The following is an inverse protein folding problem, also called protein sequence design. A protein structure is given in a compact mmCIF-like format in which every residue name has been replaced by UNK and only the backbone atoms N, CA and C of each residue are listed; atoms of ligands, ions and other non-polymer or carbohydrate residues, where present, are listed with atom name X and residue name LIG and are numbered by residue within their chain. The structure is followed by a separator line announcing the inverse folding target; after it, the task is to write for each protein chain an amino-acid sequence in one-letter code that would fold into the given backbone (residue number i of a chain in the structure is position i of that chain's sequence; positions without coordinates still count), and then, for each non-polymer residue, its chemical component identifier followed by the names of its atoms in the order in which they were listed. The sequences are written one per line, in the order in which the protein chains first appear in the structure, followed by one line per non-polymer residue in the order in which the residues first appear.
data_IF_818791905279
#
_entry.id   IF_818791905279
#
_cell.length_a   1.000
_cell.length_b   1.000
_cell.length_c   1.000
_cell.angle_alpha   90.00
_cell.angle_beta   90.00
_cell.angle_gamma   90.00
#
_symmetry.space_group_name_H-M   'P 1'
#
loop_
_entity.id
_entity.type
_entity.pdbx_description
1 polymer ?
#
# COMPACT_ATOMS: atom_id res chain seq x y z
N UNK A 1 -85.27 -5.75 -20.36
CA UNK A 1 -84.68 -5.65 -19.31
C UNK A 1 -84.47 -4.35 -19.10
N UNK A 2 -84.23 -3.65 -18.23
CA UNK A 2 -84.26 -2.42 -17.60
C UNK A 2 -83.34 -1.64 -18.44
N UNK A 3 -84.06 -0.52 -18.66
CA UNK A 3 -83.42 0.31 -19.33
C UNK A 3 -84.61 1.25 -20.36
N UNK A 4 -84.10 2.10 -21.39
CA UNK A 4 -84.61 3.12 -22.46
C UNK A 4 -84.83 2.58 -23.26
N UNK A 5 -86.26 2.18 -24.03
CA UNK A 5 -87.07 1.08 -25.03
C UNK A 5 -86.94 2.35 -26.14
N UNK A 6 -86.84 1.26 -27.51
CA UNK A 6 -86.65 2.80 -28.77
C UNK A 6 -88.57 2.16 -29.10
N UNK A 7 -89.08 3.31 -29.60
CA UNK A 7 -90.29 3.49 -29.64
C UNK A 7 -91.42 3.50 -28.79
N UNK A 8 -90.96 3.80 -27.53
CA UNK A 8 -92.39 4.20 -26.73
C UNK A 8 -92.37 5.77 -26.45
N UNK A 9 -93.39 6.00 -26.24
CA UNK A 9 -94.10 6.91 -25.87
C UNK A 9 -93.52 7.73 -24.87
N UNK A 10 -93.19 8.81 -24.75
CA UNK A 10 -92.55 10.13 -23.66
C UNK A 10 -93.26 9.37 -22.45
N UNK A 11 -94.51 9.61 -22.14
CA UNK A 11 -95.58 8.93 -21.11
C UNK A 11 -95.07 7.85 -20.41
N UNK A 12 -94.62 7.08 -21.01
CA UNK A 12 -94.63 5.18 -21.08
C UNK A 12 -93.14 5.09 -19.99
N UNK A 13 -92.10 5.81 -20.35
CA UNK A 13 -91.09 5.36 -20.14
C UNK A 13 -90.62 4.70 -18.77
N UNK A 14 -90.01 3.96 -18.65
CA UNK A 14 -89.87 3.23 -17.33
C UNK A 14 -88.87 3.99 -16.25
N UNK A 15 -88.96 3.44 -14.91
CA UNK A 15 -88.79 4.48 -13.48
C UNK A 15 -86.99 4.19 -13.56
N UNK A 16 -86.60 3.40 -14.15
CA UNK A 16 -85.01 3.67 -13.91
C UNK A 16 -84.18 4.63 -15.22
N UNK A 17 -85.08 4.44 -16.42
CA UNK A 17 -85.17 5.58 -17.45
C UNK A 17 -85.05 6.93 -17.05
N UNK A 18 -86.12 7.44 -15.67
CA UNK A 18 -86.37 8.39 -15.79
C UNK A 18 -85.58 9.03 -14.65
N UNK A 19 -84.86 7.80 -13.54
CA UNK A 19 -84.20 7.87 -12.97
C UNK A 19 -82.78 8.40 -12.99
N UNK A 20 -82.34 7.58 -14.64
CA UNK A 20 -80.78 8.35 -14.79
C UNK A 20 -81.09 9.43 -15.55
N UNK A 21 -82.07 9.71 -15.73
CA UNK A 21 -82.73 11.07 -16.46
C UNK A 21 -82.51 12.49 -15.82
N UNK A 22 -82.92 12.02 -14.47
CA UNK A 22 -82.52 13.22 -13.11
C UNK A 22 -81.70 12.88 -12.66
N UNK A 23 -80.56 11.95 -12.84
CA UNK A 23 -78.88 12.08 -12.69
C UNK A 23 -78.29 12.84 -13.20
N UNK A 24 -78.74 12.94 -15.08
CA UNK A 24 -78.20 14.26 -16.24
C UNK A 24 -78.60 14.98 -15.39
N UNK A 25 -79.76 15.46 -15.21
CA UNK A 25 -79.75 16.65 -14.86
C UNK A 25 -79.20 17.17 -13.12
N UNK A 26 -78.44 16.59 -12.52
CA UNK A 26 -78.61 16.43 -11.08
C UNK A 26 -76.89 17.03 -11.41
N UNK A 27 -76.08 15.94 -12.36
CA UNK A 27 -74.75 15.94 -13.04
C UNK A 27 -74.70 17.49 -13.58
N UNK A 28 -75.48 17.94 -14.54
CA UNK A 28 -75.68 19.20 -15.26
C UNK A 28 -75.68 20.48 -13.81
N UNK A 29 -76.28 20.47 -12.61
CA UNK A 29 -76.63 21.29 -11.48
C UNK A 29 -75.00 21.18 -10.82
N UNK A 30 -74.78 20.35 -10.57
CA UNK A 30 -73.36 19.59 -9.54
C UNK A 30 -72.03 20.69 -10.81
N UNK A 31 -71.80 20.12 -12.23
CA UNK A 31 -71.38 20.73 -12.92
C UNK A 31 -70.90 22.39 -13.25
N UNK A 32 -72.50 22.74 -13.15
CA UNK A 32 -72.69 24.25 -13.19
C UNK A 32 -72.21 24.72 -11.81
N UNK A 33 -72.61 24.39 -10.60
CA UNK A 33 -72.09 25.07 -9.34
C UNK A 33 -70.55 24.65 -9.31
N UNK A 34 -69.45 23.42 -9.37
CA UNK A 34 -68.58 23.53 -8.99
C UNK A 34 -67.43 24.24 -10.81
N UNK A 35 -67.62 24.68 -12.14
CA UNK A 35 -67.78 24.97 -13.06
C UNK A 35 -66.51 26.00 -12.37
N UNK A 36 -66.75 26.89 -12.41
CA UNK A 36 -66.13 28.19 -11.82
C UNK A 36 -65.08 28.29 -10.74
N UNK A 37 -64.69 27.10 -9.76
CA UNK A 37 -64.48 26.95 -8.91
C UNK A 37 -62.99 26.28 -9.39
N UNK A 38 -63.52 25.05 -10.12
CA UNK A 38 -62.34 24.05 -11.41
C UNK A 38 -61.61 25.54 -12.95
N UNK A 39 -62.37 26.11 -13.51
CA UNK A 39 -61.78 27.40 -13.75
C UNK A 39 -60.98 28.14 -13.29
N UNK A 40 -61.35 28.18 -12.10
CA UNK A 40 -60.19 29.26 -11.84
C UNK A 40 -59.28 28.80 -10.28
N UNK A 41 -59.16 27.41 -10.30
CA UNK A 41 -58.42 26.30 -10.04
C UNK A 41 -57.38 25.91 -11.24
N UNK A 42 -57.70 25.95 -11.99
CA UNK A 42 -56.83 25.82 -13.29
C UNK A 42 -55.75 26.97 -13.90
N UNK A 43 -56.69 28.49 -13.70
CA UNK A 43 -56.45 29.72 -13.57
C UNK A 43 -55.10 29.96 -12.96
N UNK A 44 -55.12 29.49 -11.90
CA UNK A 44 -54.22 29.87 -10.75
C UNK A 44 -53.18 28.82 -10.97
N UNK A 45 -53.57 27.65 -11.35
CA UNK A 45 -52.08 26.88 -11.37
C UNK A 45 -51.43 27.28 -12.76
N UNK A 46 -51.73 27.54 -13.92
CA UNK A 46 -51.38 27.47 -14.67
C UNK A 46 -50.45 28.76 -14.95
N UNK A 47 -50.86 29.93 -14.45
CA UNK A 47 -49.91 31.36 -14.33
C UNK A 47 -49.11 30.72 -13.20
N UNK A 48 -49.25 30.41 -11.97
CA UNK A 48 -48.23 30.35 -10.72
C UNK A 48 -47.52 29.05 -11.86
N UNK A 49 -47.69 27.96 -11.87
CA UNK A 49 -47.12 26.72 -13.12
C UNK A 49 -46.18 27.19 -14.35
N UNK A 50 -46.79 27.85 -14.70
CA UNK A 50 -46.25 28.56 -16.29
C UNK A 50 -44.88 29.75 -15.94
N UNK A 51 -45.44 30.90 -14.96
CA UNK A 51 -44.40 31.32 -14.57
C UNK A 51 -43.68 30.77 -14.05
N UNK A 52 -43.41 30.20 -12.89
CA UNK A 52 -42.44 29.59 -11.99
C UNK A 52 -41.66 28.83 -13.01
N UNK A 53 -41.79 28.40 -13.39
CA UNK A 53 -40.93 27.13 -14.86
C UNK A 53 -40.32 28.24 -15.31
N UNK A 54 -40.93 29.14 -16.26
CA UNK A 54 -39.99 29.61 -17.41
C UNK A 54 -39.04 30.90 -16.22
N UNK A 55 -39.69 31.27 -15.14
CA UNK A 55 -38.13 32.25 -14.60
C UNK A 55 -37.54 31.24 -13.70
N UNK A 56 -38.02 30.08 -12.87
CA UNK A 56 -36.59 29.81 -11.86
C UNK A 56 -35.97 28.06 -12.81
N UNK A 57 -36.82 27.51 -13.42
CA UNK A 57 -36.48 26.24 -14.15
C UNK A 57 -35.58 26.63 -15.03
N UNK A 58 -36.03 27.52 -15.94
CA UNK A 58 -34.98 27.82 -17.39
C UNK A 58 -34.40 28.80 -17.01
N UNK A 59 -34.56 29.75 -16.53
CA UNK A 59 -33.13 30.53 -16.08
C UNK A 59 -32.37 29.22 -14.84
N UNK A 60 -32.59 28.66 -14.25
CA UNK A 60 -31.80 27.95 -13.64
C UNK A 60 -30.46 26.99 -14.39
N UNK A 61 -31.12 26.10 -15.91
CA UNK A 61 -30.19 25.49 -16.41
C UNK A 61 -29.70 26.28 -17.41
N UNK A 62 -29.99 27.68 -17.90
CA UNK A 62 -29.19 28.46 -18.36
C UNK A 62 -27.93 29.38 -16.93
N UNK A 63 -28.02 28.66 -16.22
CA UNK A 63 -26.90 29.63 -15.03
C UNK A 63 -27.32 31.31 -15.05
N UNK A 64 -28.34 31.27 -15.52
CA UNK A 64 -28.40 32.88 -15.26
C UNK A 64 -28.88 33.19 -14.00
N UNK A 65 -29.64 32.40 -13.00
CA UNK A 65 -29.75 32.57 -11.88
C UNK A 65 -28.26 32.63 -10.90
N UNK A 66 -27.45 31.47 -11.36
CA UNK A 66 -26.29 32.03 -10.75
C UNK A 66 -25.35 33.15 -10.80
N UNK A 67 -25.58 33.67 -11.96
CA UNK A 67 -24.84 35.33 -12.82
C UNK A 67 -25.76 36.46 -11.59
N UNK A 68 -27.08 36.15 -11.20
CA UNK A 68 -27.87 36.94 -10.61
C UNK A 68 -27.09 37.40 -8.75
N UNK A 69 -26.82 35.89 -8.60
CA UNK A 69 -26.20 35.70 -7.40
C UNK A 69 -25.15 36.42 -7.23
N UNK A 70 -24.05 36.07 -8.18
CA UNK A 70 -22.87 36.70 -8.84
C UNK A 70 -22.92 38.14 -9.05
N UNK A 71 -24.28 39.10 -8.91
CA UNK A 71 -23.96 40.29 -9.20
C UNK A 71 -24.37 41.37 -7.74
N UNK A 72 -23.14 42.18 -7.40
CA UNK A 72 -23.55 42.51 -6.22
C UNK A 72 -24.79 43.53 -6.25
N UNK A 73 -25.12 43.80 -5.04
CA UNK A 73 -26.58 44.62 -4.95
C UNK A 73 -28.10 44.24 -5.37
N UNK A 74 -27.78 43.21 -5.82
CA UNK A 74 -29.23 42.71 -6.79
C UNK A 74 -29.96 42.04 -5.53
N UNK A 75 -29.35 41.04 -4.61
CA UNK A 75 -29.74 40.80 -3.37
C UNK A 75 -29.31 41.13 -2.17
N UNK A 76 -30.07 41.95 -1.28
CA UNK A 76 -29.84 43.00 -0.38
C UNK A 76 -29.34 41.81 1.11
N UNK A 77 -28.50 42.38 1.62
CA UNK A 77 -27.17 41.60 2.64
C UNK A 77 -26.30 40.32 2.09
N UNK A 78 -26.51 40.07 0.64
CA UNK A 78 -25.62 38.67 0.12
C UNK A 78 -24.15 39.03 -0.63
N UNK A 79 -23.04 38.73 0.04
CA UNK A 79 -22.23 38.80 -0.77
C UNK A 79 -21.34 37.55 -0.59
N UNK A 80 -21.58 36.90 -1.49
CA UNK A 80 -20.39 35.40 -1.34
C UNK A 80 -19.11 35.56 -0.66
N UNK A 81 -18.44 36.72 -1.84
CA UNK A 81 -17.04 37.18 -1.82
C UNK A 81 -16.40 37.33 -0.20
N UNK A 82 -17.46 38.32 0.50
CA UNK A 82 -17.45 38.67 1.70
C UNK A 82 -17.72 37.60 2.63
N UNK A 83 -18.61 36.22 3.00
CA UNK A 83 -18.62 35.46 3.57
C UNK A 83 -18.42 34.29 3.44
N UNK A 84 -17.51 34.17 2.22
CA UNK A 84 -16.05 33.21 1.86
C UNK A 84 -14.46 33.86 2.40
N UNK A 85 -15.14 35.18 2.11
CA UNK A 85 -13.57 35.84 1.99
C UNK A 85 -12.70 35.38 1.02
N UNK A 86 -13.41 34.98 -0.14
CA UNK A 86 -12.28 34.77 -1.42
C UNK A 86 -12.88 35.74 -2.62
N UNK A 87 -12.47 36.17 -2.61
CA UNK A 87 -13.41 37.60 -4.98
C UNK A 87 -13.71 36.37 -5.10
N UNK A 88 -14.77 34.93 -5.32
CA UNK A 88 -14.99 34.09 -6.16
C UNK A 88 -16.51 34.23 -6.43
N UNK A 89 -16.78 34.21 -7.99
CA UNK A 89 -18.44 33.98 -8.30
C UNK A 89 -19.07 32.61 -8.15
N UNK A 90 -20.23 32.64 -7.63
CA UNK A 90 -21.15 31.09 -7.40
C UNK A 90 -21.02 30.55 -8.76
N UNK A 91 -21.22 31.42 -9.85
CA UNK A 91 -20.76 30.80 -11.35
C UNK A 91 -20.25 29.75 -11.77
N UNK A 92 -18.68 30.74 -11.30
CA UNK A 92 -17.51 29.97 -11.93
C UNK A 92 -17.10 28.43 -10.76
N UNK A 93 -17.15 29.21 -9.54
CA UNK A 93 -17.65 27.60 -8.13
C UNK A 93 -18.14 26.25 -9.18
N UNK A 94 -19.40 26.62 -9.61
CA UNK A 94 -20.24 25.98 -9.52
C UNK A 94 -19.67 24.92 -10.94
N UNK A 95 -19.37 26.02 -12.09
CA UNK A 95 -18.64 25.24 -13.24
C UNK A 95 -17.56 24.41 -13.33
N UNK A 96 -16.75 24.60 -12.26
CA UNK A 96 -15.70 24.07 -12.03
C UNK A 96 -15.74 22.92 -11.02
N UNK A 97 -16.80 22.90 -9.60
CA UNK A 97 -17.44 21.76 -9.44
C UNK A 97 -17.57 20.98 -10.59
N UNK A 98 -18.68 21.15 -11.05
CA UNK A 98 -19.40 20.06 -11.87
C UNK A 98 -17.78 19.80 -13.04
N UNK A 99 -16.63 19.75 -13.03
CA UNK A 99 -15.41 19.16 -13.47
C UNK A 99 -15.00 18.49 -12.87
N UNK A 100 -15.36 18.52 -11.23
CA UNK A 100 -14.49 17.30 -10.24
C UNK A 100 -13.46 18.04 -9.47
N UNK A 101 -13.18 19.58 -9.89
CA UNK A 101 -12.17 20.21 -9.50
C UNK A 101 -12.25 20.07 -7.79
N UNK A 102 -11.05 20.41 -7.20
CA UNK A 102 -11.15 20.33 -5.43
C UNK A 102 -11.06 22.11 -5.40
N UNK A 103 -12.32 21.87 -4.47
CA UNK A 103 -11.90 23.37 -3.29
C UNK A 103 -11.39 24.14 -3.55
N UNK A 104 -10.14 23.42 -3.11
CA UNK A 104 -8.79 24.26 -3.33
C UNK A 104 -8.58 25.06 -4.24
N UNK A 105 -8.69 25.08 -5.72
CA UNK A 105 -8.12 25.41 -7.34
C UNK A 105 -9.63 25.82 -6.90
N UNK A 106 -10.71 25.52 -6.53
CA UNK A 106 -11.96 26.65 -6.86
C UNK A 106 -12.29 27.98 -6.05
N UNK A 107 -11.71 27.70 -5.06
CA UNK A 107 -11.74 28.69 -4.15
C UNK A 107 -10.30 29.44 -4.05
N UNK A 108 -9.47 29.40 -5.11
CA UNK A 108 -8.07 30.06 -5.20
C UNK A 108 -7.71 30.05 -4.31
N UNK A 109 -7.27 29.18 -3.32
CA UNK A 109 -7.08 29.14 -1.65
C UNK A 109 -5.72 29.26 -1.67
N UNK A 110 -4.55 29.13 -2.78
CA UNK A 110 -2.98 29.58 -3.09
C UNK A 110 -3.27 31.23 -3.31
N UNK A 111 -4.00 32.01 -2.92
CA UNK A 111 -3.88 33.25 -2.68
C UNK A 111 -4.00 34.14 -1.73
N UNK A 112 -4.85 33.01 -0.84
CA UNK A 112 -4.53 33.34 0.92
C UNK A 112 -3.81 32.82 1.45
N UNK A 113 -3.32 31.64 1.24
CA UNK A 113 -3.18 30.89 2.35
C UNK A 113 -1.36 29.80 0.95
N UNK A 114 0.05 30.39 1.46
CA UNK A 114 0.86 30.05 0.56
C UNK A 114 1.35 28.77 1.32
N UNK A 115 0.81 27.32 0.72
CA UNK A 115 1.11 26.12 1.34
C UNK A 115 2.46 25.83 1.02
N UNK A 116 4.13 27.01 0.50
CA UNK A 116 5.00 26.41 0.14
C UNK A 116 5.73 27.58 1.56
N UNK A 117 4.93 28.61 1.84
CA UNK A 117 5.60 29.09 2.99
C UNK A 117 5.23 28.30 4.64
N UNK A 118 4.04 27.45 4.70
CA UNK A 118 3.24 27.13 6.14
C UNK A 118 4.01 25.66 5.80
N UNK A 119 4.45 25.03 4.75
CA UNK A 119 5.27 23.47 5.04
C UNK A 119 6.42 23.76 4.29
N UNK A 120 7.05 25.22 4.68
CA UNK A 120 8.49 25.23 4.44
C UNK A 120 9.38 24.21 5.42
N UNK A 121 10.51 23.12 5.00
CA UNK A 121 10.73 22.57 6.07
C UNK A 121 12.34 22.97 6.10
N UNK A 122 12.47 23.70 5.13
CA UNK A 122 14.32 24.23 4.53
C UNK A 122 14.97 24.54 6.14
N UNK A 123 14.02 25.24 6.98
CA UNK A 123 14.87 25.72 8.17
C UNK A 123 14.93 24.56 9.20
N UNK A 124 14.37 23.88 9.68
CA UNK A 124 14.38 22.69 10.25
C UNK A 124 15.36 21.88 9.35
N UNK A 125 15.30 21.69 8.21
CA UNK A 125 16.47 20.77 7.62
C UNK A 125 17.86 21.38 7.99
N UNK A 126 17.96 22.97 7.78
CA UNK A 126 19.29 22.97 7.99
C UNK A 126 19.32 22.94 9.78
N UNK A 127 18.57 23.32 10.55
CA UNK A 127 19.04 22.88 11.67
C UNK A 127 19.36 21.28 11.85
N UNK A 128 18.73 20.42 11.57
CA UNK A 128 19.11 19.14 11.84
C UNK A 128 20.01 18.41 11.18
N UNK A 129 20.29 19.32 9.70
CA UNK A 129 21.97 19.13 9.35
C UNK A 129 22.50 19.35 10.25
N UNK A 130 22.79 21.01 10.27
CA UNK A 130 23.89 21.45 11.92
C UNK A 130 23.98 20.68 12.99
N UNK A 131 22.62 20.24 13.36
CA UNK A 131 23.05 18.61 14.67
C UNK A 131 23.76 17.52 14.08
N UNK A 132 23.21 17.37 13.17
CA UNK A 132 24.13 16.13 12.94
C UNK A 132 25.58 16.26 12.75
N UNK A 133 25.92 17.09 11.76
CA UNK A 133 27.31 17.68 11.71
C UNK A 133 28.14 17.67 12.95
N UNK A 134 27.60 18.14 14.10
CA UNK A 134 27.75 18.54 15.22
C UNK A 134 27.51 16.50 16.43
N UNK A 135 27.05 16.04 16.11
CA UNK A 135 27.06 15.08 16.35
C UNK A 135 28.24 13.57 16.52
N UNK A 136 29.23 13.62 17.40
CA UNK A 136 29.91 12.73 17.00
C UNK A 136 29.73 11.58 17.70
N UNK A 137 29.37 10.82 16.87
CA UNK A 137 29.31 9.15 16.83
C UNK A 137 30.08 8.33 17.59
N UNK A 138 30.87 8.99 18.96
CA UNK A 138 32.01 7.36 19.09
C UNK A 138 31.56 6.33 19.55
N UNK A 139 31.75 5.43 18.74
CA UNK A 139 31.97 3.93 19.00
C UNK A 139 32.97 3.45 20.17
N UNK A 140 32.51 3.00 20.99
CA UNK A 140 33.71 2.41 22.02
C UNK A 140 34.90 1.28 21.17
N UNK A 141 36.23 2.11 21.89
CA UNK A 141 37.05 1.22 20.99
C UNK A 141 36.81 -0.30 21.10
N UNK A 142 36.93 -0.71 19.57
CA UNK A 142 37.52 -2.27 19.36
C UNK A 142 38.90 -2.77 19.58
N UNK A 143 39.35 -3.55 20.26
CA UNK A 143 40.45 -4.25 20.65
C UNK A 143 40.34 -5.44 19.62
N UNK A 144 40.67 -5.94 19.03
CA UNK A 144 40.70 -7.78 18.62
C UNK A 144 41.46 -8.33 19.80
N UNK A 145 42.74 -7.91 19.38
CA UNK A 145 44.16 -8.62 20.70
C UNK A 145 44.47 -7.70 21.13
N UNK A 146 45.15 -7.42 22.49
CA UNK A 146 45.90 -6.71 23.35
C UNK A 146 47.15 -7.17 22.92
N UNK A 147 48.58 -6.33 22.88
CA UNK A 147 49.95 -6.41 22.99
C UNK A 147 50.57 -7.55 23.42
N UNK A 148 49.54 -7.40 24.82
CA UNK A 148 50.62 -8.37 25.87
C UNK A 148 49.67 -10.43 25.40
N UNK A 149 48.51 -10.41 24.84
CA UNK A 149 47.67 -11.79 23.90
C UNK A 149 48.87 -11.79 23.10
N UNK A 150 49.04 -10.83 22.13
CA UNK A 150 50.20 -11.10 20.81
C UNK A 150 51.12 -11.90 21.10
N UNK A 151 51.69 -10.99 22.33
CA UNK A 151 53.10 -11.52 22.87
C UNK A 151 52.92 -13.11 23.55
N UNK A 152 52.12 -13.22 24.21
CA UNK A 152 51.49 -14.54 24.90
C UNK A 152 51.80 -15.88 23.65
N UNK A 153 50.69 -15.45 22.42
CA UNK A 153 50.48 -16.42 21.16
C UNK A 153 52.23 -16.37 20.93
N UNK A 154 52.27 -15.36 20.40
CA UNK A 154 53.64 -15.84 19.39
C UNK A 154 54.99 -16.43 20.47
N UNK A 155 54.89 -16.20 21.91
CA UNK A 155 55.91 -16.87 22.60
C UNK A 155 55.50 -18.43 23.20
N UNK A 156 53.85 -18.50 22.74
CA UNK A 156 53.57 -19.76 23.11
C UNK A 156 54.28 -20.61 21.93
N UNK A 157 53.56 -20.06 20.43
CA UNK A 157 54.01 -20.61 19.21
C UNK A 157 56.03 -21.12 19.10
N UNK A 158 56.40 -20.38 20.23
CA UNK A 158 57.96 -20.23 19.91
C UNK A 158 58.56 -22.03 21.19
N UNK A 159 57.48 -21.55 22.11
CA UNK A 159 57.73 -22.69 23.05
C UNK A 159 57.56 -23.98 22.76
N UNK A 160 56.63 -24.08 21.64
CA UNK A 160 55.86 -25.67 21.02
C UNK A 160 57.34 -25.78 20.52
N UNK A 161 58.66 -25.13 19.67
CA UNK A 161 59.14 -25.61 18.76
C UNK A 161 60.29 -26.68 19.28
N UNK A 162 60.36 -28.01 18.50
CA UNK A 162 60.83 -29.12 19.29
C UNK A 162 62.04 -29.01 19.25
N UNK A 163 63.04 -29.85 19.98
CA UNK A 163 64.84 -29.91 19.71
C UNK A 163 65.15 -30.14 18.71
N UNK A 164 66.23 -29.49 18.58
CA UNK A 164 67.07 -30.02 16.73
C UNK A 164 66.96 -31.92 17.04
N UNK A 165 66.77 -32.42 16.09
CA UNK A 165 66.41 -33.68 16.15
C UNK A 165 67.73 -34.01 14.95
N UNK A 166 68.07 -33.44 14.29
CA UNK A 166 69.03 -33.45 13.10
C UNK A 166 70.26 -34.66 13.55
N UNK A 167 70.67 -34.51 14.44
CA UNK A 167 71.78 -35.55 15.06
C UNK A 167 71.10 -37.02 15.39
N UNK A 168 69.94 -37.05 16.15
CA UNK A 168 68.93 -37.98 15.91
C UNK A 168 68.74 -38.94 14.97
N UNK A 169 68.14 -38.23 14.08
CA UNK A 169 67.77 -38.16 12.59
C UNK A 169 69.04 -39.22 12.02
N UNK A 170 69.89 -38.34 12.07
CA UNK A 170 71.20 -39.02 11.71
C UNK A 170 71.92 -40.61 12.39
N UNK A 171 71.84 -40.61 13.75
CA UNK A 171 71.62 -41.66 14.62
C UNK A 171 70.64 -42.93 14.16
N UNK A 172 69.30 -42.29 13.63
CA UNK A 172 68.48 -43.51 13.30
C UNK A 172 68.41 -43.84 11.82
N UNK A 173 69.32 -43.49 11.23
CA UNK A 173 69.96 -43.79 9.87
C UNK A 173 71.06 -44.60 9.75
N UNK A 174 71.95 -45.18 10.85
CA UNK A 174 72.56 -46.36 11.11
C UNK A 174 71.98 -47.05 11.42
N UNK A 175 72.74 -48.35 10.79
CA UNK A 175 72.12 -50.08 11.17
C UNK A 175 72.55 -49.95 12.74
N UNK A 176 71.81 -50.89 13.58
CA UNK A 176 72.08 -51.12 14.77
C UNK A 176 73.08 -51.45 15.34
N UNK A 177 73.51 -53.03 14.24
CA UNK A 177 75.05 -53.32 14.66
C UNK A 177 75.97 -52.87 13.47
N UNK A 178 77.10 -53.10 13.81
CA UNK A 178 78.55 -52.67 12.89
C UNK A 178 78.28 -53.68 11.65
N UNK A 179 78.00 -54.87 11.96
CA UNK A 179 76.90 -55.11 10.56
C UNK A 179 75.74 -56.84 10.63
N UNK A 180 75.85 -57.39 10.06
CA UNK A 180 74.42 -58.61 9.94
C UNK A 180 75.02 -59.99 11.20
N UNK A 181 74.05 -59.40 12.35
CA UNK A 181 73.99 -60.31 13.01
C UNK A 181 73.78 -62.24 12.30
N UNK A 182 73.08 -62.37 11.28
CA UNK A 182 72.57 -63.16 10.28
C UNK A 182 73.77 -63.71 9.43
N UNK A 183 74.82 -62.56 9.02
CA UNK A 183 76.09 -62.92 8.09
C UNK A 183 77.12 -63.61 9.31
N UNK A 184 76.98 -63.08 10.50
CA UNK A 184 78.12 -63.39 11.33
C UNK A 184 77.78 -65.33 12.03
N UNK A 185 76.22 -65.47 12.39
CA UNK A 185 76.11 -66.63 12.14
C UNK A 185 75.87 -67.66 11.43
N UNK A 186 75.83 -67.13 10.45
CA UNK A 186 76.07 -67.72 8.50
C UNK A 186 77.83 -68.38 9.06
N UNK A 187 78.85 -67.47 9.05
CA UNK A 187 80.42 -67.71 8.96
C UNK A 187 80.21 -68.77 10.25
N UNK A 188 79.69 -68.64 11.40
CA UNK A 188 80.07 -69.19 12.45
C UNK A 188 79.67 -70.94 11.80
N UNK A 189 78.69 -71.36 11.56
CA UNK A 189 78.46 -72.61 10.89
C UNK A 189 79.12 -72.75 10.06
N UNK A 190 79.81 -71.99 9.05
CA UNK A 190 80.67 -72.54 8.05
C UNK A 190 82.08 -72.94 8.24
N UNK A 191 82.15 -72.23 9.64
CA UNK A 191 83.56 -72.16 10.63
C UNK A 191 82.93 -73.81 11.11
N UNK A 192 82.10 -73.87 12.08
CA UNK A 192 81.66 -75.54 12.69
C UNK A 192 81.36 -76.88 11.73
N UNK A 193 81.22 -76.18 10.37
CA UNK A 193 81.94 -77.78 9.81
C UNK A 193 83.26 -78.02 9.39
N UNK A 194 84.48 -77.20 9.84
CA UNK A 194 85.32 -77.71 9.68
C UNK A 194 86.28 -78.04 10.99
N UNK A 195 85.32 -78.16 11.81
CA UNK A 195 86.34 -78.36 13.35
C UNK A 195 85.60 -79.58 13.87
N UNK A 196 86.28 -79.90 14.68
CA UNK A 196 85.85 -81.45 15.82
C UNK A 196 84.49 -81.34 16.36
N UNK A 197 83.93 -82.72 16.68
CA UNK A 197 82.35 -82.55 17.15
C UNK A 197 81.79 -82.03 18.16
N UNK A 198 83.17 -81.14 19.47
CA UNK A 198 82.79 -80.43 20.45
C UNK A 198 82.58 -79.17 20.49
N UNK A 199 83.67 -78.85 19.21
CA UNK A 199 83.94 -77.47 18.82
C UNK A 199 82.91 -76.90 18.01
N UNK A 200 82.20 -77.96 16.98
CA UNK A 200 81.23 -77.80 15.83
C UNK A 200 79.70 -77.23 16.71
N UNK A 201 79.36 -77.87 17.82
CA UNK A 201 78.38 -77.84 18.85
C UNK A 201 78.01 -76.44 19.18
N UNK A 202 78.90 -76.38 20.18
CA UNK A 202 79.24 -74.60 20.52
C UNK A 202 79.05 -73.53 19.36
N UNK A 203 79.78 -73.77 18.41
CA UNK A 203 79.80 -72.46 17.08
C UNK A 203 78.41 -72.46 16.91
N UNK A 204 77.65 -73.69 16.41
CA UNK A 204 76.29 -73.97 15.79
C UNK A 204 75.50 -72.99 16.98
N UNK A 205 75.72 -73.50 18.46
CA UNK A 205 74.55 -73.15 19.39
C UNK A 205 74.80 -71.36 19.31
N UNK A 206 75.81 -70.98 19.16
CA UNK A 206 76.51 -69.53 19.18
C UNK A 206 75.59 -68.81 17.97
N UNK A 207 75.66 -69.51 16.74
CA UNK A 207 75.21 -69.02 15.65
C UNK A 207 73.03 -68.57 15.54
N UNK A 208 73.06 -69.99 16.39
CA UNK A 208 71.65 -70.07 17.06
C UNK A 208 71.41 -68.63 17.93
N UNK A 209 71.92 -68.98 18.60
CA UNK A 209 72.00 -67.41 19.87
C UNK A 209 71.76 -66.27 18.97
N UNK A 210 72.44 -66.03 18.01
CA UNK A 210 73.08 -64.29 17.42
C UNK A 210 71.57 -64.37 16.57
N UNK A 211 70.78 -65.30 15.71
CA UNK A 211 69.61 -65.33 14.93
C UNK A 211 68.31 -65.24 16.26
N UNK A 212 68.18 -66.07 17.17
CA UNK A 212 67.48 -65.18 18.09
C UNK A 212 67.56 -63.87 18.84
N UNK A 213 68.80 -63.23 18.90
CA UNK A 213 69.30 -61.72 18.98
C UNK A 213 68.94 -61.04 17.77
N UNK A 214 68.83 -61.45 16.54
CA UNK A 214 68.29 -60.50 15.33
C UNK A 214 67.20 -60.13 15.36
N UNK A 215 66.55 -61.69 15.71
CA UNK A 215 64.59 -62.00 15.68
C UNK A 215 64.39 -60.63 16.64
N UNK A 216 65.02 -61.05 17.88
CA UNK A 216 64.49 -60.20 18.71
C UNK A 216 64.82 -58.72 19.24
N UNK A 217 65.79 -58.16 18.08
CA UNK A 217 65.93 -57.14 18.31
C UNK A 217 65.14 -56.51 17.07
N UNK A 218 64.93 -57.27 15.92
CA UNK A 218 64.04 -56.79 15.08
C UNK A 218 62.11 -56.98 15.22
N UNK A 219 61.65 -57.67 16.25
CA UNK A 219 60.68 -57.81 16.89
C UNK A 219 60.50 -56.05 17.96
N UNK A 220 61.21 -55.74 18.60
CA UNK A 220 61.82 -55.35 19.51
C UNK A 220 61.45 -53.56 19.11
N UNK A 221 62.67 -53.19 18.09
CA UNK A 221 63.33 -51.90 17.62
C UNK A 221 62.23 -51.43 16.95
N UNK A 222 62.29 -52.34 15.51
CA UNK A 222 62.15 -52.03 14.16
C UNK A 222 60.98 -51.18 14.30
N UNK A 223 59.48 -51.63 14.81
CA UNK A 223 58.61 -50.75 14.98
C UNK A 223 58.93 -49.19 15.85
N UNK A 224 59.23 -49.13 16.42
CA UNK A 224 59.67 -48.06 17.69
C UNK A 224 60.54 -46.74 16.56
N UNK A 225 61.43 -47.42 16.39
CA UNK A 225 62.63 -46.46 15.15
C UNK A 225 61.56 -46.29 13.91
N UNK A 226 60.74 -46.98 12.93
CA UNK A 226 60.51 -46.49 12.10
C UNK A 226 59.66 -45.53 12.28
N UNK A 227 58.61 -45.55 13.98
CA UNK A 227 57.77 -44.72 14.22
C UNK A 227 58.68 -43.16 14.42
N UNK A 228 59.45 -43.32 15.35
CA UNK A 228 60.25 -42.19 15.68
C UNK A 228 60.53 -41.69 14.49
N UNK A 229 60.94 -42.46 12.78
CA UNK A 229 61.75 -41.71 12.61
C UNK A 229 60.42 -40.74 11.17
N UNK A 230 59.34 -41.43 11.65
CA UNK A 230 57.78 -40.49 10.69
C UNK A 230 57.87 -39.35 11.28
N UNK A 231 57.67 -39.58 13.06
CA UNK A 231 57.12 -38.95 13.73
C UNK A 231 58.12 -37.39 14.06
N UNK A 232 59.38 -37.75 14.21
CA UNK A 232 59.86 -36.61 14.47
C UNK A 232 59.46 -35.59 13.28
N UNK A 233 60.07 -35.60 11.63
CA UNK A 233 59.57 -35.09 11.05
C UNK A 233 58.49 -34.05 11.08
N UNK A 234 57.31 -34.97 11.30
CA UNK A 234 55.73 -34.64 11.08
C UNK A 234 55.84 -33.51 12.33
N UNK A 235 56.54 -33.81 13.47
CA UNK A 235 56.35 -32.75 14.79
C UNK A 235 57.43 -31.53 14.29
N UNK A 236 58.24 -31.59 13.81
CA UNK A 236 59.41 -30.48 13.39
C UNK A 236 58.48 -29.30 12.38
N UNK A 237 57.80 -30.53 11.42
CA UNK A 237 56.79 -29.59 10.03
C UNK A 237 56.04 -28.89 10.98
N UNK A 238 55.17 -29.58 11.78
CA UNK A 238 54.18 -28.68 12.36
C UNK A 238 53.90 -28.03 13.62
N UNK A 239 55.18 -28.10 13.93
CA UNK A 239 55.61 -26.71 15.09
C UNK A 239 56.30 -25.42 13.92
N UNK A 240 56.49 -25.56 12.58
CA UNK A 240 57.13 -24.73 12.09
C UNK A 240 55.66 -24.17 11.85
N UNK A 241 54.75 -24.88 11.39
CA UNK A 241 53.26 -24.34 10.39
C UNK A 241 52.79 -23.73 11.60
N UNK A 242 52.92 -24.18 12.98
CA UNK A 242 51.68 -23.46 13.90
C UNK A 242 52.58 -21.77 14.15
N UNK A 243 53.83 -21.76 14.31
CA UNK A 243 54.40 -20.60 14.37
C UNK A 243 54.04 -19.71 13.12
N UNK A 244 54.25 -20.23 11.81
CA UNK A 244 53.56 -19.15 10.73
C UNK A 244 52.57 -19.13 10.91
N UNK A 245 51.76 -19.69 10.97
CA UNK A 245 49.90 -19.22 10.82
C UNK A 245 49.71 -18.69 12.15
N UNK A 246 50.37 -18.57 13.23
CA UNK A 246 50.34 -18.02 14.69
C UNK A 246 50.70 -16.44 14.10
N UNK A 247 51.82 -16.41 13.65
CA UNK A 247 52.65 -14.92 12.58
C UNK A 247 51.58 -14.53 12.01
N UNK A 248 51.34 -15.05 10.99
CA UNK A 248 50.37 -14.95 9.80
C UNK A 248 48.86 -14.47 10.34
N UNK A 249 48.37 -14.87 11.73
CA UNK A 249 47.23 -14.38 12.20
C UNK A 249 47.36 -13.58 12.83
N UNK A 250 48.25 -13.28 13.69
CA UNK A 250 48.98 -12.09 14.19
C UNK A 250 48.92 -10.87 13.43
N UNK A 251 49.84 -10.88 12.20
CA UNK A 251 49.69 -9.96 11.51
C UNK A 251 48.29 -9.42 10.84
N UNK A 252 47.45 -9.75 10.48
CA UNK A 252 45.95 -9.91 9.86
C UNK A 252 45.38 -9.21 11.01
N UNK A 253 45.30 -9.73 12.57
CA UNK A 253 44.79 -8.92 13.89
C UNK A 253 45.38 -7.48 13.37
N UNK A 254 46.36 -7.47 13.30
CA UNK A 254 46.75 -6.01 13.39
C UNK A 254 46.43 -5.15 12.52
N UNK A 255 46.40 -5.34 11.08
CA UNK A 255 46.11 -4.86 10.23
C UNK A 255 44.51 -4.77 9.86
N UNK A 256 43.49 -5.39 10.88
CA UNK A 256 42.50 -5.20 10.85
C UNK A 256 42.40 -4.05 11.80
N UNK A 257 42.75 -4.14 12.98
CA UNK A 257 42.91 -3.10 14.21
C UNK A 257 43.01 -1.69 13.27
N UNK A 258 44.49 -1.88 12.46
CA UNK A 258 44.72 -0.59 12.22
C UNK A 258 43.80 0.13 11.43
N UNK A 259 42.98 -0.74 10.83
CA UNK A 259 41.96 -0.71 9.18
C UNK A 259 40.81 0.45 10.76
N UNK A 260 40.40 -0.64 11.56
CA UNK A 260 39.14 -0.02 12.30
C UNK A 260 39.50 0.91 13.00
N UNK A 261 40.95 1.19 13.36
CA UNK A 261 40.94 2.65 14.34
C UNK A 261 41.07 3.63 12.94
N UNK A 262 41.58 3.07 12.05
CA UNK A 262 41.47 4.44 10.87
C UNK A 262 40.34 4.80 10.30
N UNK A 263 39.85 3.59 9.63
CA UNK A 263 38.45 3.85 9.08
C UNK A 263 37.30 3.90 9.59
N UNK A 264 36.78 3.40 10.68
CA UNK A 264 35.80 3.21 11.19
C UNK A 264 34.82 4.64 11.66
N UNK A 265 35.87 5.90 12.27
CA UNK A 265 35.12 7.07 12.39
C UNK A 265 34.60 7.69 10.80
N UNK A 266 35.65 7.30 9.72
CA UNK A 266 35.28 7.93 8.19
C UNK A 266 33.41 6.77 7.93
N UNK A 267 33.79 5.55 8.34
CA UNK A 267 32.43 5.25 7.91
C UNK A 267 31.26 4.84 8.82
N UNK A 268 31.16 5.35 9.82
CA UNK A 268 30.16 6.23 10.82
C UNK A 268 29.70 7.57 10.23
N UNK A 269 30.08 8.13 10.01
CA UNK A 269 30.49 9.51 9.46
C UNK A 269 29.60 9.14 8.04
N UNK A 270 30.20 8.50 7.14
CA UNK A 270 29.08 8.37 6.03
C UNK A 270 27.97 7.67 6.17
N UNK A 271 27.62 6.42 6.81
CA UNK A 271 26.52 5.62 7.23
C UNK A 271 25.68 6.76 7.69
N UNK A 272 25.90 7.88 8.42
CA UNK A 272 25.29 8.46 9.30
C UNK A 272 24.71 9.87 8.41
N UNK A 273 25.48 10.04 7.70
CA UNK A 273 24.99 11.25 6.77
C UNK A 273 24.01 10.78 5.89
N UNK A 274 24.27 9.28 4.93
CA UNK A 274 23.22 8.60 4.38
C UNK A 274 21.91 8.69 4.86
N UNK A 275 21.96 8.17 6.44
CA UNK A 275 20.73 7.95 7.27
C UNK A 275 20.08 9.13 6.99
N UNK A 276 20.52 10.23 7.40
CA UNK A 276 20.31 11.57 7.19
C UNK A 276 19.42 12.05 6.17
N UNK A 277 20.43 12.03 5.05
CA UNK A 277 19.97 12.11 3.99
C UNK A 277 18.46 11.40 3.87
N UNK A 278 18.20 10.18 3.74
CA UNK A 278 17.28 9.52 3.54
C UNK A 278 16.23 10.21 4.26
N UNK A 279 16.34 10.26 5.61
CA UNK A 279 15.50 10.73 6.48
C UNK A 279 14.81 12.05 6.18
N UNK A 280 15.74 13.19 5.55
CA UNK A 280 15.26 14.61 4.92
C UNK A 280 14.17 14.03 3.94
N UNK A 281 15.05 13.03 3.02
CA UNK A 281 14.15 13.03 1.52
C UNK A 281 13.08 12.02 1.54
N UNK A 282 12.32 11.72 2.66
CA UNK A 282 10.97 10.77 3.27
C UNK A 282 10.18 12.33 3.51
N UNK A 283 10.82 13.67 4.34
CA UNK A 283 10.07 14.45 4.71
C UNK A 283 9.76 15.56 3.50
N UNK A 284 10.66 15.80 2.71
CA UNK A 284 10.39 16.09 1.33
C UNK A 284 9.63 15.80 0.34
N UNK A 285 9.49 14.07 0.54
CA UNK A 285 8.57 12.95 -0.15
C UNK A 285 7.31 13.44 0.19
N UNK A 286 7.08 13.57 1.45
CA UNK A 286 5.97 13.73 2.62
C UNK A 286 4.67 14.52 1.74
N UNK A 287 5.83 16.09 2.61
CA UNK A 287 5.46 17.71 2.41
C UNK A 287 4.94 17.76 0.55
N UNK A 288 5.71 17.09 0.05
CA UNK A 288 5.20 17.45 -1.63
C UNK A 288 3.95 16.68 -1.80
N UNK A 289 3.85 15.90 -1.34
CA UNK A 289 2.37 14.50 -1.61
C UNK A 289 1.02 15.13 -0.40
N UNK A 290 1.78 15.90 0.67
CA UNK A 290 0.55 16.82 0.83
C UNK A 290 0.29 17.64 0.51
N UNK A 291 1.18 18.55 -0.31
CA UNK A 291 0.83 19.56 -1.06
C UNK A 291 -0.45 19.56 -2.21
N UNK A 292 0.39 18.32 -2.86
CA UNK A 292 -0.67 17.65 -3.97
C UNK A 292 -1.70 17.35 -3.66
N UNK A 293 -1.65 16.62 -2.71
CA UNK A 293 -2.85 15.70 -2.47
C UNK A 293 -3.99 16.77 -1.77
N UNK A 294 -3.47 18.01 -1.16
CA UNK A 294 -4.43 18.93 -0.45
C UNK A 294 -4.82 19.86 -1.60
N UNK A 295 -4.18 20.55 -2.90
CA UNK A 295 -4.50 20.98 -3.77
C UNK A 295 -5.30 20.42 -4.69
N UNK A 296 -5.43 18.99 -5.35
CA UNK A 296 -5.54 18.61 -6.31
C UNK A 296 -6.74 17.47 -6.28
N UNK A 297 -6.87 16.89 -4.73
CA UNK A 297 -7.50 15.30 -4.46
C UNK A 297 -8.26 15.50 -3.35
N UNK A 298 -8.04 16.39 -2.37
CA UNK A 298 -9.02 16.36 -1.05
C UNK A 298 -9.95 17.62 -1.53
N UNK A 299 -11.18 17.33 -0.92
CA UNK A 299 -12.25 17.95 -0.69
C UNK A 299 -12.91 18.49 -2.17
N UNK A 300 -12.88 17.47 -3.09
CA UNK A 300 -13.54 17.56 -4.37
C UNK A 300 -15.06 17.86 -4.27
N UNK A 301 -15.23 18.95 -5.47
CA UNK A 301 -16.41 19.57 -4.95
C UNK A 301 -17.78 18.81 -6.61
N UNK A 302 -17.37 17.95 -6.61
CA UNK A 302 -18.47 17.49 -7.46
C UNK A 302 -20.05 16.98 -7.02
N UNK A 303 -19.49 16.31 -5.61
CA UNK A 303 -20.84 15.96 -5.05
C UNK A 303 -21.99 17.38 -4.45
N UNK A 304 -21.13 18.76 -4.59
CA UNK A 304 -21.99 19.70 -4.56
C UNK A 304 -22.48 20.06 -5.65
N UNK A 305 -21.91 20.42 -6.42
CA UNK A 305 -22.65 20.07 -8.06
C UNK A 305 -23.38 19.50 -8.27
N UNK A 306 -23.89 17.95 -8.35
CA UNK A 306 -24.64 16.92 -8.04
C UNK A 306 -25.42 17.31 -7.27
N UNK A 307 -25.45 17.83 -6.27
CA UNK A 307 -26.20 17.99 -5.37
C UNK A 307 -27.51 18.95 -5.54
N UNK A 308 -27.10 20.01 -6.36
CA UNK A 308 -27.57 20.95 -6.82
C UNK A 308 -28.50 20.85 -8.00
N UNK A 309 -27.41 19.92 -9.12
CA UNK A 309 -28.47 19.19 -10.27
C UNK A 309 -29.36 18.50 -9.88
N UNK A 310 -29.45 17.88 -9.01
CA UNK A 310 -30.43 16.68 -8.27
C UNK A 310 -31.57 17.70 -7.69
N UNK A 311 -31.36 19.10 -7.40
CA UNK A 311 -32.45 19.37 -6.62
C UNK A 311 -33.19 20.82 -7.63
N UNK A 312 -32.43 20.56 -8.82
CA UNK A 312 -33.10 21.42 -9.90
C UNK A 312 -34.07 20.16 -10.45
N UNK A 313 -33.57 19.04 -10.87
CA UNK A 313 -34.33 18.00 -11.16
C UNK A 313 -35.67 17.31 -10.83
N UNK A 314 -35.42 17.48 -9.26
CA UNK A 314 -36.25 17.09 -8.79
C UNK A 314 -37.53 18.51 -8.43
N UNK A 315 -37.01 19.74 -8.41
CA UNK A 315 -37.70 21.42 -8.26
C UNK A 315 -38.61 21.52 -9.50
N UNK A 316 -37.96 20.86 -11.08
CA UNK A 316 -38.37 21.13 -11.97
C UNK A 316 -39.08 19.70 -13.36
N UNK A 317 -38.13 18.85 -13.37
CA UNK A 317 -38.65 17.85 -13.95
C UNK A 317 -39.70 17.19 -13.67
N UNK A 318 -39.75 16.77 -12.05
CA UNK A 318 -40.67 15.98 -11.17
C UNK A 318 -41.68 16.94 -11.09
N UNK A 319 -41.37 17.65 -10.04
CA UNK A 319 -42.54 19.01 -9.57
C UNK A 319 -43.38 19.20 -10.81
N UNK A 320 -42.64 20.48 -11.22
CA UNK A 320 -43.42 21.30 -12.07
C UNK A 320 -43.97 21.07 -13.36
N UNK A 321 -42.85 19.80 -14.22
CA UNK A 321 -43.64 19.39 -15.22
C UNK A 321 -45.09 18.37 -14.50
N UNK A 322 -44.96 17.75 -13.19
CA UNK A 322 -45.81 17.54 -12.57
C UNK A 322 -47.16 18.49 -12.39
N UNK A 323 -47.10 19.62 -12.30
CA UNK A 323 -47.95 20.34 -11.62
C UNK A 323 -48.63 21.09 -12.99
N UNK A 324 -47.26 21.10 -14.31
CA UNK A 324 -47.78 21.63 -15.54
C UNK A 324 -48.65 20.58 -16.55
N UNK A 325 -48.82 19.12 -16.11
CA UNK A 325 -49.29 17.95 -16.95
C UNK A 325 -50.72 18.38 -15.76
N UNK A 326 -50.70 18.25 -14.88
CA UNK A 326 -52.17 18.50 -13.56
C UNK A 326 -53.14 19.75 -14.30
N UNK A 327 -52.56 21.02 -14.43
CA UNK A 327 -53.05 21.50 -14.92
C UNK A 327 -54.13 21.78 -16.39
N UNK A 328 -53.07 21.48 -17.26
CA UNK A 328 -53.08 20.94 -18.78
C UNK A 328 -54.44 20.20 -18.60
N UNK A 329 -54.48 19.18 -17.98
CA UNK A 329 -55.59 18.06 -17.96
C UNK A 329 -57.11 18.52 -17.43
N UNK A 330 -56.58 18.88 -16.37
CA UNK A 330 -58.10 19.56 -15.61
C UNK A 330 -58.47 20.76 -16.80
N UNK A 331 -57.66 21.51 -17.07
CA UNK A 331 -58.17 22.60 -18.66
C UNK A 331 -58.89 22.23 -19.61
N UNK A 332 -58.36 20.29 -19.80
CA UNK A 332 -59.14 20.21 -20.86
C UNK A 332 -60.13 19.37 -20.48
N UNK A 333 -60.15 18.75 -19.16
CA UNK A 333 -61.52 18.47 -18.57
C UNK A 333 -62.85 19.59 -18.25
N UNK A 334 -62.31 20.70 -18.17
CA UNK A 334 -63.27 22.17 -18.02
C UNK A 334 -63.98 22.41 -19.33
N UNK A 335 -62.44 22.68 -20.43
CA UNK A 335 -63.40 22.64 -21.97
C UNK A 335 -64.35 21.71 -22.50
N UNK A 336 -64.11 20.20 -22.18
CA UNK A 336 -65.08 19.27 -22.61
C UNK A 336 -66.35 19.54 -21.49
N UNK A 337 -66.56 19.99 -20.64
CA UNK A 337 -67.16 20.20 -19.45
C UNK A 337 -68.61 21.09 -20.34
N UNK A 338 -68.06 22.17 -21.00
CA UNK A 338 -69.21 22.87 -21.54
C UNK A 338 -70.35 21.96 -22.78
N UNK A 339 -69.41 21.56 -23.77
CA UNK A 339 -70.27 20.40 -24.39
C UNK A 339 -70.79 19.30 -23.99
N UNK A 340 -70.45 18.93 -22.83
CA UNK A 340 -70.90 17.72 -22.35
C UNK A 340 -72.51 18.30 -21.70
N UNK A 341 -72.58 19.47 -21.09
CA UNK A 341 -73.47 19.95 -20.30
C UNK A 341 -74.86 19.96 -21.47
N UNK A 342 -74.36 20.61 -22.62
CA UNK A 342 -75.24 20.69 -23.72
C UNK A 342 -76.14 19.23 -24.49
N UNK A 343 -75.49 18.16 -24.49
CA UNK A 343 -75.56 16.82 -24.39
C UNK A 343 -76.45 16.18 -23.80
N UNK A 344 -75.93 16.73 -22.28
CA UNK A 344 -76.37 15.73 -21.21
C UNK A 344 -77.63 16.63 -20.95
N UNK A 345 -77.92 17.73 -21.08
CA UNK A 345 -79.75 18.51 -21.02
C UNK A 345 -79.85 17.95 -21.94
N UNK A 346 -79.80 17.92 -23.38
CA UNK A 346 -80.50 16.92 -24.58
C UNK A 346 -80.78 15.32 -23.85
N UNK A 347 -80.11 14.85 -24.01
CA UNK A 347 -80.29 13.23 -23.30
C UNK A 347 -81.41 13.31 -22.19
N UNK A 348 -81.02 14.01 -20.81
CA UNK A 348 -82.06 13.89 -20.23
C UNK A 348 -83.46 14.16 -20.60
N UNK A 349 -83.65 14.93 -21.20
CA UNK A 349 -84.97 15.29 -22.13
C UNK A 349 -85.96 13.61 -22.99
N UNK A 350 -84.82 12.92 -23.74
CA UNK A 350 -84.85 11.52 -23.79
C UNK A 350 -85.07 10.28 -22.87
N UNK A 351 -84.65 10.79 -21.19
CA UNK A 351 -84.35 9.87 -20.56
C UNK A 351 -85.56 9.61 -19.53
N UNK A 352 -86.36 11.19 -19.23
CA UNK A 352 -87.01 11.61 -18.39
C UNK A 352 -88.60 11.25 -19.23
N UNK A 353 -89.35 10.40 -17.98
CA UNK A 353 -90.81 10.07 -18.02
C UNK A 353 -91.64 12.06 -18.44
N UNK A 354 -92.35 12.24 -18.99
CA UNK A 354 -93.04 12.91 -19.15
C UNK A 354 -94.62 13.45 -19.13
N UNK A 355 -95.24 13.88 -17.98
CA UNK A 355 -96.61 13.91 -17.75
C UNK A 355 -97.46 14.33 -18.54
N UNK A 356 -97.07 14.77 -19.77
CA UNK A 356 -98.04 15.03 -20.75
C UNK A 356 -97.46 14.68 -22.34
N UNK A 357 -98.37 14.21 -23.30
CA UNK A 357 -97.76 14.11 -24.41
C UNK A 357 -98.39 15.03 -24.99
N UNK A 358 -98.10 15.63 -26.00
CA UNK A 358 -98.65 16.63 -27.14
C UNK A 358 -98.92 16.08 -28.24
N UNK A 359 -100.59 15.78 -28.02
CA UNK A 359 -100.83 15.07 -29.53
C UNK A 359 -101.25 16.13 -30.53
N UNK A 360 -100.45 15.59 -31.61
CA UNK A 360 -101.20 16.57 -32.58
C UNK A 360 -102.07 15.58 -33.35
#
# INVERSE_FOLDING_TARGET
PLGLKEGVLPTQRSSLSTAGGNFFMAGVGFSFIFSWLLMLLVLIIFVLGGNIYMFFCESWRNQQLFQLLDTPGRIPNFNLSEFLGVETNFSEIYRECQKDASLWQTLHLDQRVSLDKLLNISQYTGNISTAFEKMNVTLSPIFLLRQSQKELLLNASRAGQPPNFTLTLEQLDQNMTQGSLLDLAAELEQLAQKEGTDVKEDLEDKARQLRELDKKMQASFSGPLQSLKENIPSVQNGAAQLEGQTTAALDKASKTQEFLEREMPNIIKNETRAFLEQLLDIFETYISWAKSRLTDDVARCKPIAQSLDNVEVIGCDYIMDSVNAFWFSLGWCTLFLLPSIILTVRLAKFYRRMDIADGY
#
